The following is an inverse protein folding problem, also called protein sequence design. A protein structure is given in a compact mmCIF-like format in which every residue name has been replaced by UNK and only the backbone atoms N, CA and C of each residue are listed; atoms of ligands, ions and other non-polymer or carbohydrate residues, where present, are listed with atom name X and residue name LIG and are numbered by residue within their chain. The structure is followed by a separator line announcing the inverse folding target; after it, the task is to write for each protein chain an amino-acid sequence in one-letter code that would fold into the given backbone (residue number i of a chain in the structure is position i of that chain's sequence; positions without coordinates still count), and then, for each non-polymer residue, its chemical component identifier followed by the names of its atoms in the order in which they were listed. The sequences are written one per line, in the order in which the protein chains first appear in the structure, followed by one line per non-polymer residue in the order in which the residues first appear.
data_IF_345751744298
#
_entry.id   IF_345751744298
#
_cell.length_a   1.000
_cell.length_b   1.000
_cell.length_c   1.000
_cell.angle_alpha   90.00
_cell.angle_beta   90.00
_cell.angle_gamma   90.00
#
_symmetry.space_group_name_H-M   'P 1'
#
loop_
_entity.id
_entity.type
_entity.pdbx_description
1 polymer ?
#
# COMPACT_ATOMS: atom_id res chain seq x y z
N UNK A 1 68.84 -41.39 25.02
CA UNK A 1 68.17 -40.12 24.49
C UNK A 1 67.37 -38.75 25.62
N UNK A 2 68.13 -38.21 25.92
CA UNK A 2 67.88 -36.72 25.71
C UNK A 2 66.83 -36.01 25.63
N UNK A 3 66.53 -35.25 26.28
CA UNK A 3 67.01 -34.60 27.74
C UNK A 3 65.39 -34.05 28.34
N UNK A 4 65.20 -34.27 29.30
CA UNK A 4 64.04 -33.22 29.84
C UNK A 4 64.95 -31.84 31.39
N UNK A 5 64.50 -30.93 30.33
CA UNK A 5 65.35 -29.80 30.90
C UNK A 5 64.51 -28.89 31.52
N UNK A 6 64.31 -28.96 33.09
CA UNK A 6 63.96 -28.09 34.14
C UNK A 6 64.43 -26.60 34.32
N UNK A 7 64.04 -25.38 33.70
CA UNK A 7 65.11 -24.36 33.58
C UNK A 7 63.97 -23.63 35.13
N UNK A 8 63.85 -23.50 36.13
CA UNK A 8 63.76 -22.64 37.54
C UNK A 8 63.96 -21.18 37.48
N UNK A 9 62.65 -20.56 37.58
CA UNK A 9 62.69 -19.04 37.79
C UNK A 9 63.83 -18.41 38.19
N UNK A 10 63.78 -17.05 37.92
CA UNK A 10 64.57 -16.15 38.81
C UNK A 10 63.86 -15.38 38.94
N UNK A 11 62.74 -14.77 39.82
CA UNK A 11 62.67 -13.42 40.55
C UNK A 11 63.47 -12.52 40.39
N UNK A 12 62.98 -11.51 39.60
CA UNK A 12 63.23 -10.28 39.88
C UNK A 12 62.26 -8.91 39.18
N UNK A 13 61.84 -8.01 40.04
CA UNK A 13 61.50 -6.97 39.60
C UNK A 13 59.79 -7.51 39.31
N UNK A 14 58.80 -7.69 40.58
CA UNK A 14 57.99 -7.03 41.32
C UNK A 14 57.19 -5.85 40.71
N UNK A 15 57.75 -4.73 39.95
CA UNK A 15 57.65 -3.79 40.26
C UNK A 15 57.91 -2.24 38.80
N UNK A 16 57.76 -3.76 37.62
CA UNK A 16 57.50 -3.06 36.23
C UNK A 16 56.17 -2.60 36.03
N UNK A 17 55.45 -3.84 36.96
CA UNK A 17 54.61 -4.40 35.61
C UNK A 17 53.16 -3.51 36.39
N UNK A 18 52.80 -2.43 37.19
CA UNK A 18 52.13 -1.48 37.94
C UNK A 18 51.90 -0.37 36.86
N UNK A 19 53.14 0.25 36.03
CA UNK A 19 52.40 1.59 35.46
C UNK A 19 52.16 1.97 34.21
N UNK A 20 51.94 0.66 33.48
CA UNK A 20 51.73 0.28 32.08
C UNK A 20 49.86 -0.03 32.17
N UNK A 21 49.12 -0.21 32.86
CA UNK A 21 47.66 -0.12 33.05
C UNK A 21 46.77 0.08 33.05
N UNK A 22 47.46 1.96 32.84
CA UNK A 22 46.81 3.15 33.43
C UNK A 22 46.52 4.47 31.94
N UNK A 23 47.80 3.51 30.91
CA UNK A 23 47.63 4.74 30.04
C UNK A 23 46.46 3.89 27.94
N UNK A 24 45.71 2.93 28.87
CA UNK A 24 44.76 2.07 27.26
C UNK A 24 43.65 2.34 27.92
N UNK A 25 42.88 3.14 28.89
CA UNK A 25 41.73 3.42 29.24
C UNK A 25 41.04 4.76 28.61
N UNK A 26 42.13 5.78 28.24
CA UNK A 26 41.70 7.43 28.05
C UNK A 26 41.87 7.34 26.74
N UNK A 27 42.29 6.15 25.73
CA UNK A 27 41.83 6.58 24.51
C UNK A 27 40.78 6.30 23.92
N UNK A 28 40.01 4.74 24.49
CA UNK A 28 38.99 4.14 24.18
C UNK A 28 37.57 5.52 24.30
N UNK A 29 37.34 5.64 25.24
CA UNK A 29 36.28 6.94 25.40
C UNK A 29 36.25 8.06 24.29
N UNK A 30 37.44 8.75 23.76
CA UNK A 30 37.64 9.79 22.85
C UNK A 30 37.21 8.71 21.19
N UNK A 31 37.30 8.10 20.99
CA UNK A 31 36.94 7.63 19.35
C UNK A 31 35.57 7.66 19.52
N UNK A 32 35.30 7.15 20.47
CA UNK A 32 33.19 7.12 20.85
C UNK A 32 32.78 8.44 20.66
N UNK A 33 33.45 9.58 21.19
CA UNK A 33 33.13 10.77 20.96
C UNK A 33 32.87 11.74 19.88
N UNK A 34 33.48 10.37 18.75
CA UNK A 34 33.80 11.20 17.60
C UNK A 34 32.66 11.39 16.47
N UNK A 35 32.43 12.73 16.31
CA UNK A 35 30.91 12.63 15.32
C UNK A 35 30.72 11.76 14.22
N UNK A 36 31.93 11.74 13.97
CA UNK A 36 32.10 10.42 12.33
C UNK A 36 31.79 9.12 13.01
N UNK A 37 31.83 8.45 14.25
CA UNK A 37 31.94 7.49 14.17
C UNK A 37 31.07 7.35 15.66
N UNK A 38 30.08 7.96 15.39
CA UNK A 38 28.32 7.65 15.97
C UNK A 38 27.38 6.99 15.08
N UNK A 39 26.84 5.56 15.30
CA UNK A 39 26.08 5.33 14.56
C UNK A 39 24.99 5.85 14.02
N UNK A 40 24.41 6.39 12.84
CA UNK A 40 23.03 6.85 12.60
C UNK A 40 22.23 6.53 12.98
N UNK A 41 21.67 7.39 14.16
CA UNK A 41 20.38 7.25 14.43
C UNK A 41 19.81 6.51 13.18
N UNK A 42 19.33 5.69 12.44
CA UNK A 42 18.28 5.71 11.22
C UNK A 42 16.91 6.66 11.94
N UNK A 43 17.57 8.05 10.85
CA UNK A 43 16.50 8.54 10.86
C UNK A 43 15.35 7.68 10.15
N UNK A 44 14.04 7.48 10.39
CA UNK A 44 13.07 6.74 10.22
C UNK A 44 12.16 7.89 9.17
N UNK A 45 12.45 7.44 8.11
CA UNK A 45 11.21 7.95 7.35
C UNK A 45 10.31 8.09 8.27
N UNK A 46 8.77 9.20 8.26
CA UNK A 46 7.80 9.22 8.26
C UNK A 46 7.10 7.91 7.64
N UNK A 47 6.41 6.87 8.26
CA UNK A 47 5.80 5.98 7.74
C UNK A 47 4.81 6.38 6.88
N UNK A 48 4.43 7.40 7.18
CA UNK A 48 3.29 8.35 5.94
C UNK A 48 3.37 9.22 5.23
N UNK A 49 5.13 9.22 4.56
CA UNK A 49 5.85 9.31 3.57
C UNK A 49 6.20 8.74 2.43
N UNK A 50 5.20 7.81 2.23
CA UNK A 50 5.22 7.34 0.75
C UNK A 50 4.45 7.69 0.08
N UNK A 51 5.14 8.72 -1.06
CA UNK A 51 4.26 9.50 -2.09
C UNK A 51 3.85 8.29 -3.19
N UNK A 52 2.36 7.96 -2.60
CA UNK A 52 2.01 7.14 -4.15
C UNK A 52 1.77 8.48 -5.47
N UNK A 53 3.16 8.65 -5.84
CA UNK A 53 2.54 9.23 -7.60
C UNK A 53 1.60 8.58 -8.13
N UNK A 54 0.63 8.89 -8.00
CA UNK A 54 -0.45 8.29 -9.01
C UNK A 54 -1.64 9.50 -9.80
N UNK A 55 -0.80 10.73 -10.48
CA UNK A 55 -1.36 11.04 -11.40
C UNK A 55 -2.79 10.95 -12.23
N UNK A 56 -3.64 11.77 -12.09
CA UNK A 56 -5.32 11.44 -12.84
C UNK A 56 -4.53 11.05 -14.60
N UNK A 57 -4.82 10.26 -15.28
CA UNK A 57 -4.39 10.24 -17.00
C UNK A 57 -5.38 11.21 -18.11
N UNK A 58 -4.68 12.19 -18.44
CA UNK A 58 -5.70 12.98 -19.54
C UNK A 58 -6.80 12.32 -21.00
N UNK A 59 -7.54 12.72 -21.22
CA UNK A 59 -8.76 12.14 -22.20
C UNK A 59 -8.07 12.17 -23.08
N UNK A 60 -7.96 10.98 -24.09
CA UNK A 60 -7.20 11.16 -25.36
C UNK A 60 -8.03 10.95 -26.32
N UNK A 61 -8.53 12.97 -26.56
CA UNK A 61 -9.62 12.85 -27.69
C UNK A 61 -9.59 11.96 -29.14
N UNK A 62 -8.72 11.49 -29.46
CA UNK A 62 -8.10 10.30 -30.53
C UNK A 62 -8.60 8.97 -30.15
N UNK A 63 -9.04 8.91 -28.86
CA UNK A 63 -9.84 7.36 -28.58
C UNK A 63 -10.87 7.28 -29.30
N UNK A 64 -12.00 8.18 -29.85
CA UNK A 64 -13.22 7.98 -30.38
C UNK A 64 -14.56 7.90 -29.10
N UNK A 65 -13.75 8.00 -28.17
CA UNK A 65 -14.37 7.72 -26.78
C UNK A 65 -15.16 9.40 -26.30
N UNK A 66 -16.21 9.22 -25.63
CA UNK A 66 -16.97 10.36 -25.07
C UNK A 66 -15.83 10.97 -23.71
N UNK A 67 -15.44 11.87 -23.23
CA UNK A 67 -14.75 12.36 -22.36
C UNK A 67 -15.27 11.45 -21.09
N UNK A 68 -16.21 11.24 -20.62
CA UNK A 68 -16.80 10.33 -19.29
C UNK A 68 -16.84 8.99 -19.21
N UNK A 69 -17.05 8.26 -20.71
CA UNK A 69 -16.92 7.17 -21.19
C UNK A 69 -15.78 6.05 -20.12
N UNK A 70 -15.86 4.90 -19.53
CA UNK A 70 -15.80 3.83 -19.21
C UNK A 70 -14.19 3.42 -20.80
N UNK A 71 -13.03 3.36 -20.02
CA UNK A 71 -12.10 3.04 -20.83
C UNK A 71 -11.05 2.00 -20.27
N UNK A 72 -10.14 1.44 -21.33
CA UNK A 72 -9.25 0.67 -20.83
C UNK A 72 -8.56 0.87 -20.02
N UNK A 73 -7.96 0.60 -19.38
CA UNK A 73 -7.28 0.66 -18.07
C UNK A 73 -5.10 0.62 -18.88
N UNK A 74 -4.89 1.56 -18.62
CA UNK A 74 -3.30 1.61 -19.23
C UNK A 74 -2.55 1.23 -18.32
N UNK A 75 -1.40 0.40 -18.85
CA UNK A 75 -0.41 -0.54 -18.14
C UNK A 75 0.70 0.01 -16.95
N UNK A 76 0.18 0.93 -17.50
CA UNK A 76 1.16 2.07 -16.43
C UNK A 76 0.61 2.40 -15.47
N UNK A 77 -0.89 2.88 -15.55
CA UNK A 77 -1.71 3.33 -14.64
C UNK A 77 -1.43 2.64 -13.35
N UNK A 78 -1.25 4.16 -12.21
CA UNK A 78 -1.20 2.85 -10.42
C UNK A 78 -2.51 3.63 -9.94
N UNK A 79 -2.88 2.93 -9.16
CA UNK A 79 -4.19 3.15 -8.07
C UNK A 79 -3.59 4.33 -7.04
N UNK A 80 -4.07 5.44 -7.16
CA UNK A 80 -3.96 6.52 -6.15
C UNK A 80 -3.95 5.53 -4.99
N UNK A 81 -4.43 4.93 -4.33
CA UNK A 81 -4.64 4.42 -2.92
C UNK A 81 -3.72 3.69 -2.77
N UNK A 82 -2.97 2.91 -3.03
CA UNK A 82 -2.37 1.74 -2.74
C UNK A 82 -0.87 2.06 -3.67
N UNK A 83 -1.00 2.85 -4.67
CA UNK A 83 0.15 2.21 -5.71
C UNK A 83 0.49 1.10 -6.75
N UNK A 84 -0.64 0.58 -6.02
CA UNK A 84 -0.56 -0.84 -7.10
C UNK A 84 -1.13 -0.60 -8.70
N UNK A 85 -0.60 -1.62 -9.82
CA UNK A 85 -1.25 -1.51 -11.33
C UNK A 85 -2.39 -1.93 -10.91
N UNK A 86 -3.64 -1.69 -11.66
CA UNK A 86 -4.67 -1.86 -11.85
C UNK A 86 -4.89 -3.33 -12.98
N UNK A 87 -4.21 -3.10 -13.88
CA UNK A 87 -3.97 -3.70 -15.25
C UNK A 87 -3.94 -5.12 -14.61
N UNK A 88 -2.92 -5.30 -13.94
CA UNK A 88 -2.48 -7.02 -13.51
C UNK A 88 -4.23 -7.87 -12.88
N UNK A 89 -4.85 -6.79 -12.53
CA UNK A 89 -6.41 -7.42 -12.07
C UNK A 89 -7.55 -7.00 -12.43
N UNK A 90 -7.81 -6.81 -13.61
CA UNK A 90 -8.75 -5.92 -14.46
C UNK A 90 -10.28 -6.32 -14.11
N UNK A 91 -10.41 -7.51 -13.74
CA UNK A 91 -11.48 -8.13 -13.19
C UNK A 91 -12.01 -7.15 -11.90
N UNK A 92 -10.93 -6.46 -10.64
CA UNK A 92 -11.27 -6.02 -9.62
C UNK A 92 -11.23 -4.61 -10.19
N UNK A 93 -10.68 -4.00 -11.05
CA UNK A 93 -10.76 -3.16 -11.48
C UNK A 93 -12.01 -1.79 -11.12
N UNK A 94 -11.39 -0.15 -10.91
CA UNK A 94 -12.51 0.80 -10.71
C UNK A 94 -11.56 1.46 -11.35
N UNK A 95 -12.94 2.79 -11.79
CA UNK A 95 -12.47 4.12 -12.30
C UNK A 95 -12.98 5.20 -12.42
N UNK A 96 -12.24 6.27 -11.85
CA UNK A 96 -13.58 7.60 -11.72
C UNK A 96 -12.72 8.36 -13.34
N UNK A 97 -13.49 9.35 -13.15
CA UNK A 97 -13.92 9.82 -14.16
C UNK A 97 -13.82 11.50 -13.94
N UNK A 98 -13.25 12.32 -14.47
CA UNK A 98 -13.56 14.30 -13.55
C UNK A 98 -13.96 14.25 -14.97
N UNK A 99 -14.99 15.63 -14.83
CA UNK A 99 -15.56 16.67 -16.01
C UNK A 99 -14.79 17.33 -16.81
N UNK A 100 -12.92 17.12 -16.77
CA UNK A 100 -12.55 17.43 -17.64
C UNK A 100 -11.98 16.61 -18.49
N UNK A 101 -12.40 15.04 -18.21
CA UNK A 101 -12.08 13.58 -18.99
C UNK A 101 -10.57 13.03 -18.26
N UNK A 102 -10.05 13.76 -17.43
CA UNK A 102 -8.95 13.24 -16.79
C UNK A 102 -9.69 11.76 -15.88
N UNK A 103 -8.89 10.64 -15.42
CA UNK A 103 -9.68 9.65 -15.23
C UNK A 103 -7.97 8.97 -14.21
N UNK A 104 -8.48 8.44 -12.86
CA UNK A 104 -7.91 7.49 -12.08
C UNK A 104 -8.24 6.16 -12.04
N UNK A 105 -7.58 5.31 -12.22
CA UNK A 105 -7.58 3.57 -11.78
C UNK A 105 -7.56 3.41 -10.77
N UNK A 106 -8.03 2.19 -10.17
CA UNK A 106 -8.06 1.55 -9.24
C UNK A 106 -7.81 0.26 -8.90
N UNK A 107 -6.85 -0.43 -8.11
CA UNK A 107 -6.73 -2.52 -8.56
C UNK A 107 -8.14 -2.98 -7.92
N UNK A 108 -9.05 -1.91 -7.07
CA UNK A 108 -10.19 -2.41 -6.65
C UNK A 108 -11.19 -1.60 -6.04
N UNK A 109 -12.98 -2.53 -6.34
CA UNK A 109 -13.56 -0.93 -5.87
C UNK A 109 -13.95 -0.67 -4.39
N UNK A 110 -13.05 -1.48 -3.55
CA UNK A 110 -12.59 -1.16 -2.06
C UNK A 110 -11.52 0.40 -1.90
N UNK A 111 -10.37 0.33 -2.80
CA UNK A 111 -9.58 1.55 -3.59
C UNK A 111 -10.50 2.72 -3.93
N UNK A 112 -11.52 2.36 -4.72
CA UNK A 112 -12.14 3.77 -5.35
C UNK A 112 -13.12 4.01 -4.12
N UNK A 113 -14.18 3.33 -3.39
CA UNK A 113 -14.96 4.08 -2.57
C UNK A 113 -13.85 4.46 -1.23
N UNK A 114 -12.46 4.37 -0.91
CA UNK A 114 -11.63 4.72 0.07
C UNK A 114 -11.20 6.03 -0.36
N UNK A 115 -11.42 5.98 -1.54
CA UNK A 115 -10.39 7.47 -2.37
C UNK A 115 -11.90 8.44 -2.33
N UNK A 116 -13.19 8.16 -2.61
CA UNK A 116 -14.29 8.55 -2.67
C UNK A 116 -14.42 9.35 -1.38
N UNK A 117 -14.03 8.38 -0.04
CA UNK A 117 -14.75 9.47 1.30
C UNK A 117 -13.62 10.05 1.72
N UNK A 118 -12.47 9.84 0.95
CA UNK A 118 -10.90 10.66 1.55
C UNK A 118 -10.67 11.24 0.66
N UNK A 119 -11.36 11.98 -0.85
CA UNK A 119 -10.29 13.03 -1.77
C UNK A 119 -10.03 13.61 -1.21
N UNK A 120 -9.76 14.44 -0.33
CA UNK A 120 -8.29 15.72 -0.43
C UNK A 120 -7.22 14.85 0.36
N UNK A 121 -7.35 13.32 0.96
CA UNK A 121 -5.78 12.99 1.09
C UNK A 121 -5.43 12.67 -0.68
N UNK A 122 -5.91 11.96 -1.10
CA UNK A 122 -5.63 11.42 -2.61
C UNK A 122 -5.37 12.46 -3.53
N UNK A 123 -6.14 13.37 -3.57
CA UNK A 123 -6.28 14.40 -4.74
C UNK A 123 -6.56 15.88 -4.52
N UNK A 124 -5.11 16.24 -3.78
CA UNK A 124 -5.05 17.51 -2.92
C UNK A 124 -5.78 18.97 -4.08
N UNK A 125 -6.82 19.59 -3.60
CA UNK A 125 -7.34 20.77 -4.51
C UNK A 125 -8.81 19.99 -5.44
N UNK A 126 -8.87 18.64 -5.28
CA UNK A 126 -10.14 18.38 -6.01
C UNK A 126 -11.32 18.18 -5.34
N UNK A 127 -12.38 18.54 -5.83
CA UNK A 127 -13.59 18.29 -4.99
C UNK A 127 -14.19 17.17 -5.83
N UNK A 128 -15.35 16.58 -4.16
CA UNK A 128 -16.15 15.08 -5.41
C UNK A 128 -17.22 16.10 -5.96
N UNK A 129 -17.25 17.18 -6.30
CA UNK A 129 -18.12 17.62 -7.51
C UNK A 129 -17.38 17.76 -8.55
N UNK A 130 -16.41 17.82 -8.70
CA UNK A 130 -15.43 17.03 -10.27
C UNK A 130 -15.81 16.11 -10.49
N UNK A 131 -16.06 14.63 -9.70
CA UNK A 131 -16.27 13.53 -10.75
C UNK A 131 -18.06 13.53 -11.95
N UNK A 132 -17.14 13.42 -12.85
CA UNK A 132 -18.46 12.93 -13.17
C UNK A 132 -18.92 11.66 -13.97
N UNK A 133 -18.32 10.41 -13.61
CA UNK A 133 -18.53 9.25 -13.91
C UNK A 133 -17.65 8.32 -12.88
N UNK A 134 -18.55 7.59 -12.73
CA UNK A 134 -17.02 6.01 -11.63
C UNK A 134 -18.19 4.78 -12.04
N UNK A 135 -17.02 3.88 -12.41
CA UNK A 135 -17.11 2.27 -13.05
C UNK A 135 -16.17 1.79 -11.96
N UNK A 136 -17.18 0.38 -11.93
CA UNK A 136 -16.49 -0.63 -11.68
C UNK A 136 -16.45 -1.94 -12.67
N UNK A 137 -15.69 -2.99 -12.61
CA UNK A 137 -15.62 -4.18 -13.62
C UNK A 137 -16.88 -4.75 -12.71
N UNK A 138 -17.79 -5.46 -13.68
CA UNK A 138 -18.57 -6.49 -13.06
C UNK A 138 -17.60 -7.78 -12.77
N UNK A 139 -17.80 -8.20 -11.49
CA UNK A 139 -17.48 -9.64 -11.36
C UNK A 139 -18.35 -10.69 -11.29
N UNK A 140 -19.31 -10.60 -12.19
CA UNK A 140 -20.66 -12.01 -12.07
C UNK A 140 -19.81 -12.31 -13.68
N UNK A 141 -19.97 -14.01 -13.36
CA UNK A 141 -19.62 -14.80 -14.62
C UNK A 141 -19.71 -14.63 -16.01
N UNK A 142 -20.66 -13.56 -16.26
CA UNK A 142 -21.06 -13.60 -17.29
C UNK A 142 -20.71 -12.14 -18.16
N UNK A 143 -20.15 -11.55 -18.14
CA UNK A 143 -19.92 -9.97 -18.15
C UNK A 143 -18.46 -9.40 -17.49
N UNK A 144 -17.52 -9.42 -17.83
CA UNK A 144 -16.44 -9.13 -17.69
C UNK A 144 -16.42 -7.04 -18.26
N UNK A 145 -17.50 -6.55 -17.69
CA UNK A 145 -17.35 -5.28 -18.08
C UNK A 145 -17.22 -3.78 -17.33
N UNK A 146 -17.03 -2.77 -17.75
CA UNK A 146 -17.83 -1.39 -16.95
C UNK A 146 -19.01 -1.81 -16.72
N UNK A 147 -19.48 -1.45 -15.14
CA UNK A 147 -20.81 -0.67 -14.96
C UNK A 147 -20.78 0.42 -13.90
N UNK A 148 -22.29 1.08 -14.11
CA UNK A 148 -21.92 1.74 -12.85
C UNK A 148 -21.60 1.91 -11.52
N UNK A 149 -20.53 2.62 -11.23
CA UNK A 149 -20.67 1.94 -9.76
C UNK A 149 -21.25 2.73 -8.59
N UNK A 150 -22.36 3.37 -8.61
CA UNK A 150 -23.44 3.78 -7.95
C UNK A 150 -24.32 3.30 -7.87
N UNK A 151 -25.07 2.26 -8.82
CA UNK A 151 -25.54 1.31 -9.19
C UNK A 151 -25.41 0.05 -8.78
N UNK A 152 -24.03 -0.39 -8.78
CA UNK A 152 -23.66 -1.27 -8.35
C UNK A 152 -23.93 -2.20 -7.27
N UNK A 153 -23.88 -3.60 -6.94
CA UNK A 153 -23.89 -4.51 -5.54
C UNK A 153 -22.52 -4.38 -5.34
N UNK A 154 -22.10 -4.32 -3.81
CA UNK A 154 -20.66 -4.91 -3.64
C UNK A 154 -20.95 -6.56 -2.47
N UNK A 155 -20.12 -6.65 -2.15
CA UNK A 155 -19.80 -8.02 -1.80
C UNK A 155 -18.73 -8.00 -0.54
N UNK A 156 -19.48 -8.06 0.86
CA UNK A 156 -18.69 -7.71 1.84
C UNK A 156 -18.66 -9.10 2.84
N UNK A 157 -17.11 -9.44 3.17
CA UNK A 157 -16.66 -10.36 3.80
C UNK A 157 -16.97 -11.61 3.05
N UNK A 158 -16.96 -11.93 1.78
CA UNK A 158 -16.96 -13.22 1.18
C UNK A 158 -14.91 -13.84 1.30
N UNK A 159 -14.87 -14.68 0.50
CA UNK A 159 -13.32 -15.52 0.99
C UNK A 159 -12.76 -15.29 -0.69
N UNK A 160 -13.67 -14.04 -1.51
CA UNK A 160 -13.43 -14.03 -2.87
C UNK A 160 -11.47 -13.18 -2.75
N UNK A 161 -10.40 -13.79 -3.13
CA UNK A 161 -9.16 -13.29 -3.72
C UNK A 161 -9.01 -12.03 -4.39
N UNK A 162 -8.82 -11.12 -4.55
CA UNK A 162 -8.49 -9.82 -5.20
C UNK A 162 -6.89 -9.05 -5.09
N UNK A 163 -6.95 -8.37 -5.53
CA UNK A 163 -5.78 -7.55 -5.30
C UNK A 163 -4.89 -7.39 -3.84
N UNK A 164 -3.64 -7.77 -3.59
CA UNK A 164 -2.94 -7.93 -2.49
C UNK A 164 -3.75 -9.09 -1.48
N UNK A 165 -5.06 -9.93 -1.74
CA UNK A 165 -5.39 -10.55 -1.03
C UNK A 165 -6.63 -10.21 0.04
N UNK A 166 -6.39 -8.72 -0.75
CA UNK A 166 -7.26 -7.97 0.23
C UNK A 166 -8.16 -7.37 -0.53
N UNK A 167 -8.74 -7.72 -1.82
CA UNK A 167 -9.93 -7.30 -2.47
C UNK A 167 -11.35 -7.57 -1.90
N UNK A 168 -11.62 -6.91 -1.32
CA UNK A 168 -12.62 -6.62 -0.78
C UNK A 168 -13.92 -6.37 -1.42
N UNK A 169 -15.11 -6.02 -1.67
CA UNK A 169 -15.60 -5.77 -2.25
C UNK A 169 -16.00 -5.66 -3.81
N UNK A 170 -16.05 -7.33 -3.85
CA UNK A 170 -16.43 -7.69 -5.50
C UNK A 170 -17.60 -7.03 -5.88
N UNK A 171 -17.73 -6.25 -7.03
CA UNK A 171 -18.66 -5.40 -7.60
C UNK A 171 -19.62 -6.41 -8.90
N UNK A 172 -20.69 -6.11 -8.63
CA UNK A 172 -21.52 -6.83 -9.33
C UNK A 172 -22.89 -5.89 -9.99
N UNK A 173 -23.42 -6.18 -11.32
CA UNK A 173 -24.31 -5.09 -11.83
C UNK A 173 -25.93 -5.71 -11.19
N UNK A 174 -26.40 -6.42 -10.64
CA UNK A 174 -27.08 -6.56 -10.04
C UNK A 174 -27.45 -7.17 -8.34
N UNK A 175 -28.26 -7.27 -7.54
CA UNK A 175 -28.47 -7.50 -6.58
C UNK A 175 -28.32 -9.28 -6.84
N UNK A 176 -29.12 -9.66 -7.33
CA UNK A 176 -29.26 -11.24 -7.41
C UNK A 176 -27.57 -11.99 -7.59
N UNK A 177 -27.11 -11.25 -8.72
CA UNK A 177 -25.47 -11.57 -8.90
C UNK A 177 -25.18 -11.39 -7.62
N UNK A 178 -25.02 -10.68 -6.82
CA UNK A 178 -24.22 -10.32 -5.51
C UNK A 178 -24.80 -11.40 -4.48
N UNK A 179 -26.42 -11.56 -4.35
CA UNK A 179 -26.46 -12.26 -3.69
C UNK A 179 -26.36 -13.73 -3.69
N UNK A 180 -26.06 -14.02 -5.22
CA UNK A 180 -25.92 -15.32 -5.55
C UNK A 180 -24.40 -15.80 -4.99
N UNK A 181 -23.40 -14.51 -5.52
CA UNK A 181 -22.20 -14.85 -5.09
C UNK A 181 -22.22 -14.90 -3.73
N UNK A 182 -22.35 -14.13 -3.07
CA UNK A 182 -22.39 -13.96 -1.40
C UNK A 182 -22.83 -15.54 -0.58
N UNK A 183 -23.93 -16.09 -1.05
CA UNK A 183 -24.28 -17.70 -1.17
C UNK A 183 -23.03 -18.67 -1.48
N UNK A 184 -22.62 -18.41 -2.56
CA UNK A 184 -21.06 -19.41 -2.53
C UNK A 184 -20.00 -19.32 -2.17
N UNK A 185 -19.73 -17.97 -1.83
CA UNK A 185 -18.33 -17.41 -1.55
C UNK A 185 -18.77 -17.02 0.02
N UNK A 186 -19.54 -17.10 0.34
CA UNK A 186 -20.02 -16.02 2.11
C UNK A 186 -19.77 -14.55 1.57
N UNK A 187 -20.39 -13.69 2.86
CA UNK A 187 -20.64 -12.68 3.17
C UNK A 187 -22.19 -11.95 3.19
N UNK A 188 -22.29 -10.70 2.26
CA UNK A 188 -23.24 -9.89 2.24
C UNK A 188 -23.42 -9.01 1.29
N UNK A 189 -24.40 -9.08 0.15
CA UNK A 189 -24.69 -7.98 -0.63
C UNK A 189 -24.95 -6.80 0.28
N UNK A 190 -24.42 -5.96 -0.04
CA UNK A 190 -24.06 -4.14 0.07
C UNK A 190 -24.70 -3.45 -1.02
N UNK A 191 -25.75 -2.60 -1.16
CA UNK A 191 -25.78 -1.60 -2.07
C UNK A 191 -24.38 -0.13 -2.07
N UNK A 192 -24.50 0.13 -3.03
CA UNK A 192 -23.18 1.85 -2.57
C UNK A 192 -23.34 2.40 -1.90
N UNK A 193 -24.34 3.06 -1.40
CA UNK A 193 -24.72 3.87 0.14
C UNK A 193 -24.47 2.92 1.23
N UNK A 194 -24.71 1.70 1.17
CA UNK A 194 -24.25 0.83 2.73
C UNK A 194 -22.96 0.48 2.90
N UNK A 195 -22.13 0.75 1.78
CA UNK A 195 -20.75 1.10 2.16
C UNK A 195 -20.04 2.21 2.54
N UNK A 196 -20.55 2.56 4.11
CA UNK A 196 -20.50 3.80 4.31
C UNK A 196 -18.89 3.80 5.18
N UNK A 197 -18.40 5.16 5.54
CA UNK A 197 -17.28 5.45 6.42
C UNK A 197 -16.78 4.53 7.34
N UNK A 198 -17.95 3.70 8.31
CA UNK A 198 -17.80 3.12 9.42
C UNK A 198 -17.08 1.54 8.78
N UNK A 199 -17.77 1.24 7.49
CA UNK A 199 -17.83 0.10 7.42
C UNK A 199 -15.83 0.11 6.59
N UNK A 200 -15.62 1.10 5.66
CA UNK A 200 -14.46 1.53 5.31
C UNK A 200 -13.33 1.58 6.36
N UNK A 201 -13.35 2.39 7.24
CA UNK A 201 -12.65 2.39 8.62
C UNK A 201 -12.23 0.76 8.76
N UNK A 202 -13.14 -0.13 9.12
CA UNK A 202 -12.79 -1.48 9.33
C UNK A 202 -12.15 -1.98 8.30
N UNK A 203 -12.35 -1.77 6.87
CA UNK A 203 -11.51 -2.49 6.22
C UNK A 203 -10.16 -1.84 5.78
N UNK A 204 -9.61 -0.83 6.10
CA UNK A 204 -8.55 -0.03 5.77
C UNK A 204 -7.41 -1.10 6.34
N UNK A 205 -6.87 -1.19 5.64
CA UNK A 205 -5.27 -2.05 5.83
C UNK A 205 -4.46 -1.08 6.68
N UNK A 206 -4.13 -1.87 8.38
CA UNK A 206 -3.33 -1.14 8.98
C UNK A 206 -2.06 -0.98 8.19
N UNK A 207 -1.86 -0.05 7.75
CA UNK A 207 -0.08 0.01 6.84
C UNK A 207 0.46 0.16 8.55
N UNK A 208 1.45 -1.33 8.48
CA UNK A 208 1.89 -1.67 9.36
C UNK A 208 3.28 -0.98 9.70
N UNK A 209 2.89 -0.45 10.91
CA UNK A 209 3.84 0.30 11.75
C UNK A 209 5.20 -0.16 11.89
N UNK A 210 6.43 -0.30 11.35
CA UNK A 210 7.35 -1.01 11.60
C UNK A 210 8.22 -0.01 12.29
#
# INVERSE_FOLDING_TARGET
MLASSTLALPWSNRRAWLALALAGTAGGAALLAHPWLRPATGVGLPEDDVCVVAPPLPHDPASGLAPTAARAIPPQARCPVCGMFPARAPDWAAQLIFDGGDAHFFDSPLSLLQYLHDMPRYSPGRAPGSVAALYVTDAGPQRHGWIDARSAWYVHGSDARGPMRAGNLPAFATRQAAQDFAARRGGQALAFDEVDARLLATLAVPVHRH
#
